data_IF_513207343860
#
_entry.id   IF_513207343860
#
_cell.length_a   1.000
_cell.length_b   1.000
_cell.length_c   1.000
_cell.angle_alpha   90.00
_cell.angle_beta   90.00
_cell.angle_gamma   90.00
#
_symmetry.space_group_name_H-M   'P 1'
#
loop_
_entity.id
_entity.type
_entity.pdbx_description
1 polymer ?
#
# COMPACT_ATOMS: atom_id res chain seq x y z
N UNK A 1 -0.97 6.14 -9.21
CA UNK A 1 -1.19 5.86 -7.68
C UNK A 1 -1.56 5.49 -7.16
N UNK A 2 -3.14 5.35 -7.67
CA UNK A 2 -4.12 4.60 -6.79
C UNK A 2 -4.73 3.61 -7.28
N UNK A 3 -3.83 2.69 -8.96
CA UNK A 3 -4.03 1.34 -9.10
C UNK A 3 -4.42 1.72 -11.06
N UNK A 4 -4.63 2.59 -11.22
CA UNK A 4 -5.23 3.61 -12.89
C UNK A 4 -4.02 2.76 -13.15
N UNK A 5 -4.26 2.71 -14.75
CA UNK A 5 -3.21 2.18 -15.72
C UNK A 5 -2.52 4.25 -16.42
N UNK A 6 -1.11 4.12 -16.10
CA UNK A 6 -0.30 4.85 -16.20
C UNK A 6 -0.51 5.71 -17.58
N UNK A 7 -1.25 4.96 -18.80
CA UNK A 7 -1.59 6.08 -19.46
C UNK A 7 -2.56 6.48 -19.83
N UNK A 8 -3.47 6.17 -18.14
CA UNK A 8 -5.01 6.97 -17.99
C UNK A 8 -4.99 8.27 -18.10
N UNK A 9 -5.85 8.99 -18.88
CA UNK A 9 -6.18 10.51 -18.31
C UNK A 9 -5.88 11.22 -17.12
N UNK A 10 -5.90 12.53 -16.92
CA UNK A 10 -5.63 13.18 -15.54
C UNK A 10 -6.97 14.12 -15.18
N UNK A 11 -7.11 14.06 -14.17
CA UNK A 11 -7.14 13.29 -13.12
C UNK A 11 -7.43 11.50 -13.25
N UNK A 12 -6.82 10.44 -12.87
CA UNK A 12 -7.03 9.57 -12.98
C UNK A 12 -8.29 8.82 -12.28
N UNK A 13 -9.36 7.78 -12.44
CA UNK A 13 -10.43 7.41 -11.99
C UNK A 13 -10.06 7.55 -10.57
N UNK A 14 -8.71 6.86 -9.99
CA UNK A 14 -9.27 6.22 -8.48
C UNK A 14 -8.00 7.89 -7.66
N UNK A 15 -7.71 8.83 -8.40
CA UNK A 15 -7.09 10.11 -7.60
C UNK A 15 -8.71 11.20 -8.00
N UNK A 16 -7.94 12.15 -6.75
CA UNK A 16 -8.84 13.20 -6.50
C UNK A 16 -9.57 14.08 -8.25
N UNK A 17 -10.80 13.96 -7.91
CA UNK A 17 -11.41 14.44 -9.08
C UNK A 17 -11.48 13.45 -10.04
N UNK A 18 -11.60 11.94 -10.06
CA UNK A 18 -11.59 11.06 -10.97
C UNK A 18 -12.93 10.61 -10.13
N UNK A 19 -13.49 9.53 -11.40
CA UNK A 19 -14.74 8.75 -11.76
C UNK A 19 -15.39 8.19 -10.15
N UNK A 20 -14.21 7.50 -9.52
CA UNK A 20 -14.61 7.10 -8.50
C UNK A 20 -14.14 7.39 -7.53
N UNK A 21 -13.33 8.73 -7.14
CA UNK A 21 -13.38 9.83 -6.43
C UNK A 21 -14.85 10.15 -5.34
N UNK A 22 -14.43 9.79 -4.05
CA UNK A 22 -15.96 10.01 -3.28
C UNK A 22 -15.34 11.18 -2.31
N UNK A 23 -14.38 11.52 -1.94
CA UNK A 23 -13.90 12.90 -0.77
C UNK A 23 -14.50 12.42 0.31
N UNK A 24 -14.63 10.93 0.68
CA UNK A 24 -15.04 10.33 1.99
C UNK A 24 -13.70 10.00 2.47
N UNK A 25 -13.64 10.44 4.14
CA UNK A 25 -12.47 10.27 5.03
C UNK A 25 -12.37 8.31 5.38
N UNK A 26 -12.37 7.38 4.76
CA UNK A 26 -12.29 6.66 5.41
C UNK A 26 -11.92 5.49 7.26
N UNK A 27 -11.61 6.32 7.74
CA UNK A 27 -10.87 6.01 8.85
C UNK A 27 -9.89 7.99 9.30
N UNK A 28 -10.00 7.80 10.51
CA UNK A 28 -9.51 8.84 11.52
C UNK A 28 -8.54 8.35 12.46
N UNK A 29 -7.48 8.53 12.74
CA UNK A 29 -6.11 7.57 13.95
C UNK A 29 -5.82 8.81 14.45
N UNK A 30 -4.98 8.08 16.04
CA UNK A 30 -3.97 8.76 16.38
C UNK A 30 -2.60 8.92 15.38
N UNK A 31 -1.77 10.29 15.44
CA UNK A 31 -0.62 9.50 15.11
C UNK A 31 0.28 8.99 15.53
N UNK A 32 1.37 8.02 14.93
CA UNK A 32 2.34 6.87 16.08
C UNK A 32 1.16 5.64 16.70
N UNK A 33 0.21 5.91 16.28
CA UNK A 33 -1.12 4.92 17.25
C UNK A 33 -1.11 3.29 16.52
N UNK A 34 -0.92 2.62 16.37
CA UNK A 34 -0.69 1.05 16.04
C UNK A 34 -2.50 0.83 15.51
N UNK A 35 -2.70 0.52 14.23
CA UNK A 35 -3.36 0.38 13.60
C UNK A 35 -3.79 -0.98 12.67
N UNK A 36 -5.44 -1.76 12.93
CA UNK A 36 -5.50 -2.71 11.48
C UNK A 36 -5.85 -2.15 10.32
N UNK A 37 -4.93 -2.75 9.58
CA UNK A 37 -5.49 -2.55 8.06
C UNK A 37 -6.05 -4.20 7.64
N UNK A 38 -7.07 -4.11 6.64
CA UNK A 38 -7.70 -5.13 6.14
C UNK A 38 -7.56 -5.14 4.61
N UNK A 39 -7.12 -6.47 4.24
CA UNK A 39 -7.57 -6.31 2.28
C UNK A 39 -7.91 -7.61 2.56
N UNK A 40 -8.21 -7.72 1.36
CA UNK A 40 -9.60 -8.49 1.09
C UNK A 40 -9.06 -9.14 -0.41
N UNK A 41 -8.39 -10.34 -1.09
CA UNK A 41 -8.16 -11.02 -2.08
C UNK A 41 -9.26 -11.85 -2.49
N UNK A 42 -9.70 -11.54 -3.61
CA UNK A 42 -10.13 -12.39 -4.42
C UNK A 42 -9.85 -13.52 -5.30
N UNK A 43 -8.36 -12.79 -5.56
CA UNK A 43 -7.33 -14.29 -6.07
C UNK A 43 -6.33 -14.38 -5.13
N UNK A 44 -5.59 -15.10 -5.28
CA UNK A 44 -3.94 -15.20 -4.12
C UNK A 44 -3.29 -15.68 -5.49
N UNK A 45 -2.29 -14.09 -5.08
CA UNK A 45 -1.10 -14.35 -6.28
C UNK A 45 0.30 -14.29 -5.37
N UNK A 46 0.53 -15.39 -4.05
CA UNK A 46 1.69 -15.00 -3.33
C UNK A 46 2.39 -13.67 -3.90
N UNK A 47 3.30 -13.68 -2.65
CA UNK A 47 4.11 -12.58 -2.73
C UNK A 47 3.91 -11.46 -1.54
N UNK A 48 4.04 -10.08 -1.42
CA UNK A 48 3.65 -9.35 -0.19
C UNK A 48 2.99 -8.06 -0.59
N UNK A 49 1.99 -7.45 0.82
CA UNK A 49 2.24 -6.39 0.77
C UNK A 49 2.45 -5.46 1.06
N UNK A 50 2.30 -3.88 0.99
CA UNK A 50 2.91 -2.87 1.68
C UNK A 50 2.24 -2.05 1.80
N UNK A 51 1.97 -0.58 2.65
CA UNK A 51 1.54 0.35 3.19
C UNK A 51 2.39 1.61 3.14
N UNK A 52 1.75 2.75 3.13
CA UNK A 52 2.32 3.94 2.95
C UNK A 52 1.21 5.18 2.91
N UNK A 53 2.18 6.44 3.55
CA UNK A 53 0.65 7.44 3.65
C UNK A 53 1.55 8.57 2.75
N UNK A 54 1.18 9.54 1.79
CA UNK A 54 1.21 10.83 1.64
C UNK A 54 0.29 11.19 1.92
N UNK A 55 1.34 12.58 2.85
CA UNK A 55 0.42 14.18 3.09
C UNK A 55 0.50 15.09 1.88
N UNK A 56 -0.92 15.34 1.38
CA UNK A 56 -1.20 16.44 0.53
C UNK A 56 -1.19 17.88 1.15
N UNK A 57 -0.90 18.65 0.57
CA UNK A 57 -1.33 20.16 1.49
C UNK A 57 -2.39 20.65 0.22
N UNK A 58 -3.54 20.55 0.90
CA UNK A 58 -4.66 21.17 -0.02
C UNK A 58 -5.23 20.30 -0.21
N UNK A 59 -6.89 20.41 -0.69
CA UNK A 59 -7.94 19.28 -1.35
C UNK A 59 -8.15 19.40 -2.29
N UNK A 60 -7.77 20.07 -3.31
CA UNK A 60 -8.27 20.35 -4.88
C UNK A 60 -7.07 19.09 -5.61
N UNK A 61 -8.09 18.82 -6.89
CA UNK A 61 -7.11 17.49 -7.66
C UNK A 61 -5.88 18.36 -8.21
N UNK A 62 -5.87 19.50 -8.47
CA UNK A 62 -4.54 19.93 -8.92
C UNK A 62 -3.60 20.00 -7.27
N UNK A 63 -3.85 19.92 -6.01
CA UNK A 63 -2.50 19.72 -5.29
C UNK A 63 -2.70 18.12 -5.26
N UNK A 64 -3.49 17.27 -5.17
CA UNK A 64 -2.82 15.97 -5.06
C UNK A 64 -2.16 15.55 -6.49
N UNK A 65 -2.27 15.55 -7.29
CA UNK A 65 -1.66 15.71 -8.81
C UNK A 65 -0.19 15.80 -8.64
N UNK A 66 0.01 17.40 -7.81
CA UNK A 66 1.19 17.51 -8.07
C UNK A 66 1.93 17.00 -6.20
N UNK A 67 1.54 16.64 -5.88
CA UNK A 67 1.97 15.96 -4.73
C UNK A 67 1.82 14.35 -4.53
N UNK A 68 0.98 13.92 -4.83
CA UNK A 68 0.96 12.29 -4.66
C UNK A 68 1.69 11.41 -5.75
N UNK A 69 2.95 11.53 -5.64
CA UNK A 69 4.26 10.56 -5.95
C UNK A 69 4.89 9.73 -5.32
N UNK A 70 5.46 9.07 -5.97
CA UNK A 70 6.36 7.93 -5.07
C UNK A 70 7.53 8.34 -3.64
N UNK A 71 7.95 9.76 -4.45
CA UNK A 71 8.68 10.35 -3.54
C UNK A 71 7.65 10.70 -2.44
N UNK A 72 6.31 11.20 -2.94
CA UNK A 72 5.64 11.61 -1.44
C UNK A 72 5.56 10.38 -0.14
N UNK A 73 5.27 9.34 -1.49
CA UNK A 73 4.84 7.82 -0.19
C UNK A 73 6.13 7.42 0.22
N UNK A 74 7.49 7.40 -0.30
CA UNK A 74 8.60 6.56 0.53
C UNK A 74 9.03 7.78 1.73
N UNK A 75 8.69 8.86 2.12
CA UNK A 75 8.36 9.29 2.80
C UNK A 75 8.04 8.80 4.39
N UNK A 76 6.83 8.03 4.41
CA UNK A 76 6.19 7.29 5.14
C UNK A 76 6.13 6.30 4.48
N UNK A 77 6.56 4.96 5.14
CA UNK A 77 6.93 3.30 4.61
C UNK A 77 5.81 3.08 5.95
N UNK A 78 5.00 2.54 6.18
CA UNK A 78 4.25 1.99 7.62
C UNK A 78 5.40 0.70 7.84
N UNK A 79 5.57 0.43 8.97
CA UNK A 79 6.09 -0.16 9.70
C UNK A 79 5.34 -1.42 10.48
N UNK A 80 5.05 -2.51 10.57
CA UNK A 80 4.51 -3.57 11.10
C UNK A 80 4.71 -3.31 12.75
N UNK A 81 3.42 -3.12 13.30
CA UNK A 81 3.72 -2.83 14.58
C UNK A 81 4.16 -4.46 15.28
N UNK A 82 4.11 -4.21 16.66
CA UNK A 82 4.65 -5.34 18.11
C UNK A 82 3.10 -5.87 18.19
N UNK A 83 2.83 -7.19 17.22
CA UNK A 83 1.51 -7.77 17.38
C UNK A 83 1.21 -8.83 16.21
N UNK A 84 0.75 -9.58 16.64
CA UNK A 84 0.44 -10.80 16.30
C UNK A 84 1.00 -12.18 15.55
N UNK A 85 0.82 -13.34 15.54
CA UNK A 85 1.55 -14.28 15.11
C UNK A 85 2.26 -14.56 13.93
N UNK A 86 3.26 -14.43 13.69
CA UNK A 86 3.92 -14.31 12.47
C UNK A 86 4.02 -12.96 11.77
N UNK A 87 3.99 -12.38 12.75
CA UNK A 87 4.56 -10.68 12.46
C UNK A 87 6.23 -10.59 12.92
N UNK A 88 6.91 -10.13 11.75
CA UNK A 88 8.06 -9.30 11.87
C UNK A 88 8.27 -7.93 12.21
N UNK A 89 8.04 -7.35 13.69
CA UNK A 89 7.66 -5.66 13.72
C UNK A 89 9.00 -5.09 13.11
N UNK A 90 8.66 -4.09 12.90
CA UNK A 90 9.35 -2.97 11.86
C UNK A 90 9.96 -3.81 10.32
N UNK A 91 8.86 -4.51 10.13
CA UNK A 91 9.02 -5.11 8.66
C UNK A 91 8.18 -4.08 7.67
N UNK A 92 8.47 -3.67 6.79
CA UNK A 92 7.58 -2.66 5.66
C UNK A 92 6.90 -3.74 5.17
N UNK A 93 6.72 -4.96 5.22
CA UNK A 93 5.94 -6.24 4.37
C UNK A 93 5.28 -6.70 4.92
N UNK A 94 4.10 -7.20 4.52
CA UNK A 94 3.27 -8.61 5.08
C UNK A 94 3.67 -9.81 4.14
N UNK A 95 4.52 -10.62 4.27
CA UNK A 95 4.92 -11.56 3.67
C UNK A 95 3.60 -12.70 3.32
N UNK A 96 3.27 -12.99 2.29
CA UNK A 96 2.21 -14.23 1.94
C UNK A 96 2.48 -15.47 2.02
N UNK A 97 2.56 -16.29 3.25
CA UNK A 97 2.72 -17.60 2.94
C UNK A 97 2.39 -18.21 2.57
N UNK A 98 0.92 -18.05 2.79
CA UNK A 98 -0.32 -18.86 2.31
C UNK A 98 -1.78 -18.42 1.96
N UNK A 99 -2.64 -19.29 1.49
CA UNK A 99 -3.76 -18.44 1.22
C UNK A 99 -4.63 -19.04 2.49
N UNK A 100 -5.24 -18.17 3.17
CA UNK A 100 -5.93 -17.76 4.58
C UNK A 100 -7.19 -17.26 4.24
N UNK A 101 -8.60 -17.72 5.25
CA UNK A 101 -9.51 -17.19 5.10
C UNK A 101 -9.35 -15.52 5.43
N UNK A 102 -10.24 -14.43 3.95
CA UNK A 102 -10.38 -13.30 3.99
C UNK A 102 -11.13 -12.89 5.09
N UNK A 103 -11.07 -11.71 5.70
CA UNK A 103 -9.94 -10.23 4.76
C UNK A 103 -8.26 -11.41 5.89
N UNK A 104 -7.28 -10.40 4.91
CA UNK A 104 -6.00 -10.48 5.50
C UNK A 104 -6.22 -9.57 7.01
N UNK A 105 -5.64 -9.66 7.85
CA UNK A 105 -5.45 -8.86 9.26
C UNK A 105 -4.19 -8.36 9.32
N UNK A 106 -4.02 -7.28 9.48
CA UNK A 106 -1.93 -6.80 9.79
C UNK A 106 -2.38 -5.21 10.44
N UNK A 107 -1.79 -5.40 11.30
CA UNK A 107 -1.23 -4.11 12.28
C UNK A 107 -0.22 -3.49 12.29
N UNK A 108 -0.01 -2.31 11.65
CA UNK A 108 0.62 -0.71 10.86
C UNK A 108 0.57 0.25 12.18
N UNK A 109 2.01 0.24 12.40
CA UNK A 109 2.26 2.15 13.26
C UNK A 109 2.18 3.18 11.65
N UNK A 110 1.58 4.04 12.71
CA UNK A 110 1.34 5.29 11.79
C UNK A 110 2.80 6.29 12.54
N UNK A 111 3.13 6.94 11.55
CA UNK A 111 4.34 8.08 11.59
C UNK A 111 3.79 8.66 12.83
N UNK A 112 4.71 9.22 13.85
CA UNK A 112 4.64 9.99 14.59
C UNK A 112 4.95 11.38 13.89
N UNK A 113 3.94 12.73 14.23
CA UNK A 113 4.43 13.91 13.68
C UNK A 113 3.57 14.01 12.45
N UNK A 114 2.83 12.74 12.15
CA UNK A 114 1.81 13.14 10.43
C UNK A 114 0.20 13.58 10.97
N UNK A 115 0.41 14.72 11.14
CA UNK A 115 -1.23 15.22 11.19
C UNK A 115 -1.95 15.29 9.74
N UNK A 116 -3.34 15.33 9.35
CA UNK A 116 -3.92 15.79 8.59
C UNK A 116 -5.38 16.01 8.82
N UNK A 117 -6.18 17.41 8.76
CA UNK A 117 -7.31 17.18 9.18
C UNK A 117 -7.94 17.46 8.03
N UNK A 118 -8.02 16.55 7.34
CA UNK A 118 -9.20 16.89 6.12
C UNK A 118 -9.82 17.59 5.42
N UNK A 119 -9.35 18.69 6.04
CA UNK A 119 -9.89 20.40 5.45
C UNK A 119 -8.82 21.23 4.41
N UNK A 120 -7.70 21.22 5.18
CA UNK A 120 -6.38 22.01 4.30
C UNK A 120 -5.44 20.71 4.16
N UNK A 121 -5.52 19.77 4.70
CA UNK A 121 -4.42 19.07 4.29
C UNK A 121 -5.03 17.02 4.25
N UNK A 122 -4.54 16.63 4.16
CA UNK A 122 -5.32 15.45 3.30
C UNK A 122 -4.16 14.16 4.00
N UNK A 123 -4.43 12.71 4.10
CA UNK A 123 -3.40 12.11 4.13
C UNK A 123 -4.09 11.03 3.56
N UNK A 124 -3.45 10.40 2.12
CA UNK A 124 -3.96 9.25 1.44
C UNK A 124 -2.82 8.34 1.90
N UNK A 125 -3.54 7.02 2.46
CA UNK A 125 -2.67 5.46 2.55
C UNK A 125 -3.07 4.99 1.01
N UNK A 126 -1.90 4.34 0.80
CA UNK A 126 -1.69 2.83 -0.06
C UNK A 126 -1.41 2.16 0.50
N UNK A 127 -2.29 0.95 -0.16
CA UNK A 127 -2.36 -0.56 -0.21
C UNK A 127 -1.08 -0.63 -1.61
N UNK A 128 0.12 -1.43 -1.88
CA UNK A 128 0.68 -1.76 -2.82
C UNK A 128 1.00 -3.22 -2.62
N UNK A 129 0.25 -4.52 -3.56
CA UNK A 129 0.57 -5.53 -3.56
C UNK A 129 1.20 -6.01 -4.81
N UNK A 130 3.01 -6.45 -4.23
CA UNK A 130 3.83 -7.23 -5.36
C UNK A 130 3.28 -8.55 -5.63
N UNK A 131 2.80 -9.23 -6.48
CA UNK A 131 2.68 -10.53 -6.51
C UNK A 131 3.73 -11.43 -6.88
N UNK A 132 3.70 -13.05 -6.58
CA UNK A 132 5.01 -13.78 -6.12
C UNK A 132 5.23 -14.94 -7.26
N UNK A 133 3.95 -14.61 -8.10
CA UNK A 133 3.18 -16.03 -9.03
C UNK A 133 4.26 -16.36 -10.24
N UNK A 134 4.59 -14.84 -10.72
CA UNK A 134 5.47 -14.92 -12.09
C UNK A 134 7.18 -15.05 -11.38
N UNK A 135 7.26 -14.21 -10.55
CA UNK A 135 8.95 -13.89 -10.11
C UNK A 135 8.94 -14.16 -8.88
N UNK A 136 9.95 -13.74 -7.75
CA UNK A 136 10.44 -13.94 -6.61
C UNK A 136 10.58 -12.39 -6.23
N UNK A 137 9.55 -11.90 -5.54
CA UNK A 137 10.24 -10.65 -4.67
C UNK A 137 11.47 -10.35 -4.11
N UNK A 138 12.15 -9.23 -4.22
CA UNK A 138 13.30 -9.06 -4.44
C UNK A 138 13.53 -9.06 -2.59
N UNK A 139 14.63 -9.69 -2.32
CA UNK A 139 14.71 -9.74 -0.72
C UNK A 139 13.51 -10.54 -0.20
N UNK A 140 12.76 -11.20 -0.81
CA UNK A 140 11.92 -12.01 0.16
C UNK A 140 12.34 -13.14 0.99
N UNK A 141 12.20 -13.01 1.99
CA UNK A 141 12.43 -14.38 2.84
C UNK A 141 12.40 -15.60 2.90
N UNK A 142 13.09 -16.45 2.63
CA UNK A 142 13.15 -17.96 2.16
C UNK A 142 11.94 -18.59 2.27
N UNK A 143 11.61 -18.33 3.35
CA UNK A 143 10.55 -18.95 3.80
C UNK A 143 8.85 -18.89 3.69
N UNK A 144 8.75 -17.44 2.56
CA UNK A 144 7.90 -17.11 1.66
C UNK A 144 7.86 -17.63 0.25
N UNK A 145 9.39 -17.91 -0.05
CA UNK A 145 9.83 -18.14 -1.15
C UNK A 145 8.99 -19.21 -1.82
N UNK A 146 7.40 -19.15 -2.15
CA UNK A 146 7.00 -20.28 -2.85
C UNK A 146 7.16 -21.27 -4.05
N UNK A 147 7.96 -20.52 -4.89
CA UNK A 147 8.54 -21.20 -5.45
C UNK A 147 10.16 -21.27 -6.49
N UNK A 148 11.24 -21.71 -5.76
CA UNK A 148 12.30 -21.39 -5.57
C UNK A 148 12.82 -21.62 -6.93
N UNK A 149 12.27 -22.13 -8.52
CA UNK A 149 12.52 -21.98 -9.48
C UNK A 149 12.62 -20.87 -10.29
N UNK A 150 11.50 -19.77 -9.70
CA UNK A 150 11.51 -18.41 -10.36
C UNK A 150 12.56 -17.71 -10.04
N UNK A 151 12.74 -16.58 -11.08
CA UNK A 151 13.67 -15.92 -10.97
C UNK A 151 13.48 -14.19 -10.19
N UNK A 152 14.30 -13.88 -9.78
CA UNK A 152 13.76 -12.22 -8.87
C UNK A 152 13.18 -11.38 -9.69
N UNK A 153 12.28 -10.71 -9.00
CA UNK A 153 11.24 -9.93 -9.42
C UNK A 153 12.47 -8.56 -10.24
N UNK A 154 12.63 -8.43 -11.52
CA UNK A 154 13.15 -6.73 -12.40
C UNK A 154 14.93 -7.12 -12.76
N UNK A 155 14.74 -8.71 -12.27
CA UNK A 155 16.33 -9.17 -12.50
C UNK A 155 16.45 -9.82 -14.16
N UNK A 156 15.47 -10.56 -14.89
CA UNK A 156 16.20 -11.38 -15.95
C UNK A 156 14.42 -11.30 -16.52
N UNK A 157 14.23 -9.91 -16.82
CA UNK A 157 12.78 -9.99 -17.79
C UNK A 157 11.59 -10.21 -16.97
N UNK A 158 11.92 -10.81 -15.87
CA UNK A 158 10.06 -11.61 -15.40
C UNK A 158 9.56 -9.99 -14.41
N UNK A 159 8.35 -9.69 -14.53
CA UNK A 159 8.15 -8.64 -14.01
C UNK A 159 6.59 -9.22 -12.94
N UNK A 160 6.11 -8.59 -12.21
CA UNK A 160 5.19 -9.48 -11.80
C UNK A 160 3.85 -8.46 -11.84
N UNK A 161 2.64 -9.22 -11.53
CA UNK A 161 1.71 -8.28 -11.71
C UNK A 161 1.66 -7.53 -10.14
N UNK A 162 1.30 -6.27 -10.27
CA UNK A 162 0.75 -5.68 -9.05
C UNK A 162 -0.49 -4.69 -9.43
N UNK A 163 -0.79 -4.68 -7.66
CA UNK A 163 -2.12 -3.79 -7.23
C UNK A 163 -1.77 -2.52 -6.27
N UNK A 164 -2.58 -1.71 -6.80
CA UNK A 164 -2.45 -0.66 -5.93
C UNK A 164 -3.65 -0.04 -5.43
N UNK A 165 -3.69 0.21 -4.16
CA UNK A 165 -5.13 0.95 -3.83
C UNK A 165 -4.73 2.30 -3.07
N UNK A 166 -5.47 3.32 -3.02
CA UNK A 166 -5.80 4.47 -2.20
C UNK A 166 -6.72 4.45 -1.38
N UNK A 167 -6.67 5.34 -0.06
CA UNK A 167 -7.87 5.71 0.89
C UNK A 167 -7.33 6.79 1.33
N UNK A 168 -8.61 7.86 1.37
CA UNK A 168 -8.17 8.99 2.39
C UNK A 168 -8.72 9.09 3.97
N UNK A 169 -7.82 9.03 4.66
CA UNK A 169 -7.51 8.96 6.03
C UNK A 169 -7.18 10.19 6.71
#
# INVERSE_FOLDING_TARGET
MCGDPHTAPLPRPHENGGKYYTGEIAGTWTEGSDITLEVVLTAFHMGRFGFRICKIEGNSPEAEREQLTEECFNKHILLRANGTEGSTPNDPYYHLGGMVNSPYKMTYRLPEGLTCDGVNTRCVLQWYYLTGNSCNPPNEPPEFIVNPLLGVCGVVSAYPEEFWNCADV
#
